data_IF_829890802598
#
_entry.id   IF_829890802598
#
_cell.length_a   1.000
_cell.length_b   1.000
_cell.length_c   1.000
_cell.angle_alpha   90.00
_cell.angle_beta   90.00
_cell.angle_gamma   90.00
#
_symmetry.space_group_name_H-M   'P 1'
#
loop_
_entity.id
_entity.type
_entity.pdbx_description
1 polymer ?
#
# COMPACT_ATOMS: atom_id res chain seq x y z
N UNK A 1 -44.55 37.02 -11.03
CA UNK A 1 -43.46 36.86 -11.73
C UNK A 1 -42.81 35.61 -10.52
N UNK A 2 -43.41 34.12 -10.29
CA UNK A 2 -43.12 33.34 -8.87
C UNK A 2 -41.58 32.67 -9.42
N UNK A 3 -40.66 33.20 -8.70
CA UNK A 3 -39.40 32.23 -8.35
C UNK A 3 -39.68 30.52 -7.60
N UNK A 4 -39.50 29.97 -8.62
CA UNK A 4 -39.56 28.41 -8.38
C UNK A 4 -38.21 28.29 -7.03
N UNK A 5 -38.75 27.48 -6.37
CA UNK A 5 -37.32 27.66 -4.96
C UNK A 5 -37.52 25.77 -6.03
N UNK A 6 -36.01 25.38 -6.29
CA UNK A 6 -35.68 24.02 -6.75
C UNK A 6 -35.14 23.68 -5.22
N UNK A 7 -35.90 22.52 -4.19
CA UNK A 7 -35.27 21.74 -3.53
C UNK A 7 -34.35 20.83 -3.75
N UNK A 8 -33.13 21.20 -3.41
CA UNK A 8 -31.93 20.48 -3.63
C UNK A 8 -31.68 19.10 -2.67
N UNK A 9 -31.82 17.86 -3.09
CA UNK A 9 -32.22 16.62 -2.12
C UNK A 9 -31.20 15.94 -1.78
N UNK A 10 -30.51 16.56 -0.77
CA UNK A 10 -29.28 15.92 -0.74
C UNK A 10 -29.26 14.49 -0.06
N UNK A 11 -29.12 13.62 -0.86
CA UNK A 11 -28.83 12.34 -0.85
C UNK A 11 -27.78 11.69 -0.01
N UNK A 12 -28.09 11.20 1.28
CA UNK A 12 -27.27 10.73 2.73
C UNK A 12 -26.98 9.36 2.23
N UNK A 13 -26.15 9.17 1.65
CA UNK A 13 -25.57 7.72 1.26
C UNK A 13 -25.64 7.30 3.12
N UNK A 14 -26.16 6.89 3.20
CA UNK A 14 -25.60 6.33 4.50
C UNK A 14 -25.19 4.57 4.67
N UNK A 15 -23.95 4.49 4.87
CA UNK A 15 -22.70 3.83 4.58
C UNK A 15 -23.55 2.80 5.20
N UNK A 16 -23.94 1.44 5.15
CA UNK A 16 -24.15 0.15 5.38
C UNK A 16 -23.00 -0.40 5.97
N UNK A 17 -22.96 -0.44 7.74
CA UNK A 17 -22.33 -1.45 8.17
C UNK A 17 -22.64 -2.53 7.98
N UNK A 18 -21.40 -3.33 7.76
CA UNK A 18 -22.00 -5.27 7.12
C UNK A 18 -21.22 -5.62 8.55
N UNK A 19 -21.95 -6.74 9.21
CA UNK A 19 -22.15 -7.22 10.27
C UNK A 19 -20.81 -8.01 10.08
N UNK A 20 -19.81 -8.19 11.47
CA UNK A 20 -18.70 -8.50 11.28
C UNK A 20 -18.73 -10.20 11.67
N UNK A 21 -17.84 -10.90 10.65
CA UNK A 21 -17.44 -12.29 10.97
C UNK A 21 -16.61 -11.85 11.81
N UNK A 22 -16.38 -12.67 13.03
CA UNK A 22 -15.22 -12.60 13.94
C UNK A 22 -14.00 -13.29 13.79
N UNK A 23 -13.11 -12.74 13.01
CA UNK A 23 -12.11 -13.82 11.89
C UNK A 23 -11.73 -13.05 10.96
N UNK A 24 -11.00 -13.94 10.07
CA UNK A 24 -10.39 -13.55 8.93
C UNK A 24 -11.41 -13.97 7.59
N UNK A 25 -11.43 -13.31 6.16
CA UNK A 25 -10.99 -11.92 6.02
C UNK A 25 -11.56 -11.24 6.81
N UNK A 26 -11.14 -9.51 7.38
CA UNK A 26 -11.82 -9.15 8.23
C UNK A 26 -13.02 -8.39 7.30
N UNK A 27 -12.96 -8.33 6.36
CA UNK A 27 -14.16 -7.98 5.47
C UNK A 27 -15.11 -8.57 3.98
N UNK A 28 -15.34 -8.34 3.61
CA UNK A 28 -16.24 -9.28 2.30
C UNK A 28 -15.31 -8.42 0.75
N UNK A 29 -15.37 -9.90 -0.04
CA UNK A 29 -14.96 -8.69 -1.70
C UNK A 29 -13.09 -9.76 -1.34
N UNK A 30 -12.79 -9.22 -2.81
CA UNK A 30 -11.54 -9.46 -3.56
C UNK A 30 -10.16 -8.29 -3.43
N UNK A 31 -10.05 -8.04 -2.19
CA UNK A 31 -8.78 -7.42 -2.13
C UNK A 31 -7.91 -7.58 -1.50
N UNK A 32 -6.41 -6.41 -1.77
CA UNK A 32 -4.87 -6.71 -2.12
C UNK A 32 -4.30 -5.77 -1.17
N UNK A 33 -2.99 -5.87 -0.92
CA UNK A 33 -2.21 -4.80 -0.77
C UNK A 33 -2.39 -3.77 0.35
N UNK A 34 -3.46 -4.58 1.34
CA UNK A 34 -3.81 -3.68 2.43
C UNK A 34 -2.64 -2.77 2.78
N UNK A 35 -3.34 -1.35 3.03
CA UNK A 35 -2.42 -0.26 3.97
C UNK A 35 -3.13 -0.28 5.36
N UNK A 36 -2.95 -0.62 6.67
CA UNK A 36 -3.24 -0.10 7.91
C UNK A 36 -3.04 1.08 8.37
N UNK A 37 -3.59 1.91 8.72
CA UNK A 37 -3.32 3.43 9.75
C UNK A 37 -4.64 3.20 10.57
N UNK A 38 -3.76 4.18 11.94
CA UNK A 38 -4.54 4.50 12.74
C UNK A 38 -5.04 6.54 12.91
N UNK A 39 -5.62 6.64 12.91
CA UNK A 39 -6.20 8.26 12.81
C UNK A 39 -7.29 8.53 14.06
N UNK A 40 -6.99 9.71 14.77
CA UNK A 40 -7.84 9.34 16.26
C UNK A 40 -8.23 8.17 16.79
N UNK A 41 -9.16 7.42 16.52
CA UNK A 41 -9.54 6.72 17.97
C UNK A 41 -10.18 5.83 16.56
N UNK A 42 -9.72 5.61 15.25
CA UNK A 42 -10.46 4.77 14.37
C UNK A 42 -8.99 4.49 13.65
N UNK A 43 -9.35 2.87 13.37
CA UNK A 43 -8.22 2.13 12.35
C UNK A 43 -9.03 2.29 10.72
N UNK A 44 -8.16 2.18 10.02
CA UNK A 44 -8.25 2.64 8.21
C UNK A 44 -7.67 1.93 8.00
N UNK A 45 -8.33 1.21 6.70
CA UNK A 45 -7.60 0.00 5.73
C UNK A 45 -7.95 0.19 4.04
N UNK A 46 -6.45 0.59 3.83
CA UNK A 46 -6.69 1.06 2.23
C UNK A 46 -5.96 -0.19 1.23
N UNK A 47 -6.79 -0.62 1.14
CA UNK A 47 -6.57 -2.11 0.00
C UNK A 47 -6.72 -1.69 -1.27
N UNK A 48 -5.93 -2.36 -2.31
CA UNK A 48 -5.97 -2.38 -4.06
C UNK A 48 -7.54 -3.35 -3.93
N UNK A 49 -8.31 -2.68 -4.53
CA UNK A 49 -9.36 -3.55 -5.37
C UNK A 49 -8.76 -4.77 -6.59
N UNK A 50 -9.19 -6.02 -5.86
CA UNK A 50 -8.16 -7.22 -6.74
C UNK A 50 -8.90 -7.80 -7.83
N UNK A 51 -8.82 -7.36 -8.59
CA UNK A 51 -9.57 -7.62 -10.39
C UNK A 51 -9.17 -8.17 -11.55
N UNK A 52 -9.28 -7.89 -12.23
CA UNK A 52 -8.35 -7.92 -13.53
C UNK A 52 -8.08 -5.91 -13.72
N UNK A 53 -6.42 -6.24 -14.07
CA UNK A 53 -5.93 -4.84 -14.04
C UNK A 53 -6.47 -3.71 -14.71
N UNK A 54 -7.67 -3.77 -15.51
CA UNK A 54 -8.31 -2.68 -16.43
C UNK A 54 -9.44 -2.48 -15.80
N UNK A 55 -9.82 -3.44 -14.82
CA UNK A 55 -11.36 -2.88 -13.74
C UNK A 55 -10.41 -2.02 -12.50
N UNK A 56 -9.64 -2.21 -12.09
CA UNK A 56 -8.75 -1.95 -10.68
C UNK A 56 -8.32 -0.05 -11.10
N UNK A 57 -9.41 0.73 -11.25
CA UNK A 57 -9.94 1.94 -11.55
C UNK A 57 -10.03 2.66 -10.64
N UNK A 58 -9.99 2.25 -9.34
CA UNK A 58 -11.23 3.04 -7.70
C UNK A 58 -9.89 2.11 -6.92
N UNK A 59 -10.07 3.15 -5.86
CA UNK A 59 -9.42 2.48 -4.47
C UNK A 59 -10.97 2.73 -3.58
N UNK A 60 -11.21 1.80 -2.83
CA UNK A 60 -12.19 1.71 -1.33
C UNK A 60 -11.59 1.80 -0.46
N UNK A 61 -11.57 2.44 1.11
CA UNK A 61 -11.79 2.29 2.17
C UNK A 61 -12.47 1.72 3.16
N UNK A 62 -11.85 1.10 4.40
CA UNK A 62 -12.70 0.80 5.38
C UNK A 62 -12.47 1.29 6.78
N UNK A 63 -13.03 1.77 7.52
CA UNK A 63 -12.70 2.25 9.27
C UNK A 63 -13.40 1.19 9.93
N UNK A 64 -12.97 1.11 11.07
CA UNK A 64 -12.83 0.31 12.07
C UNK A 64 -12.49 0.63 13.51
N UNK A 65 -13.48 0.95 14.26
CA UNK A 65 -12.81 1.43 16.28
C UNK A 65 -12.46 0.55 16.84
N UNK A 66 -12.53 -0.70 16.27
CA UNK A 66 -12.47 -2.45 16.89
C UNK A 66 -11.86 -3.54 16.44
N UNK A 67 -11.01 -3.09 15.14
CA UNK A 67 -10.90 -3.88 14.53
C UNK A 67 -11.22 -5.27 14.13
N UNK A 68 -12.81 -5.02 14.33
CA UNK A 68 -13.81 -6.43 14.20
C UNK A 68 -15.02 -5.61 13.30
N UNK A 69 -14.89 -5.13 13.08
CA UNK A 69 -16.46 -4.34 12.54
C UNK A 69 -15.81 -3.33 11.63
N UNK A 70 -16.39 -3.31 10.09
CA UNK A 70 -15.61 -2.57 9.05
C UNK A 70 -16.66 -1.68 8.21
N UNK A 71 -16.69 -0.75 8.22
CA UNK A 71 -17.53 0.30 7.19
C UNK A 71 -16.57 0.23 6.21
N UNK A 72 -17.34 0.19 5.30
CA UNK A 72 -16.74 0.35 3.71
C UNK A 72 -17.34 1.63 3.32
N UNK A 73 -15.95 2.93 2.76
CA UNK A 73 -16.13 3.88 1.99
C UNK A 73 -15.95 4.10 0.81
N UNK A 74 -16.57 3.34 -0.38
CA UNK A 74 -16.41 2.99 -1.51
C UNK A 74 -15.79 4.40 -2.31
N UNK A 75 -14.72 3.95 -3.44
CA UNK A 75 -14.78 4.69 -4.47
C UNK A 75 -13.84 5.93 -3.97
N UNK A 76 -12.83 6.42 -2.85
CA UNK A 76 -12.13 7.37 -2.48
C UNK A 76 -11.25 8.17 -3.36
N UNK A 77 -10.69 7.60 -4.10
CA UNK A 77 -10.22 7.96 -5.37
C UNK A 77 -10.19 7.01 -6.64
N UNK A 78 -10.60 7.75 -7.72
CA UNK A 78 -10.63 7.15 -9.41
C UNK A 78 -9.75 7.64 -9.98
N UNK A 79 -9.69 6.86 -11.80
CA UNK A 79 -9.28 7.49 -12.63
C UNK A 79 -10.30 8.72 -13.17
N UNK A 80 -10.85 8.85 -12.59
CA UNK A 80 -11.50 10.28 -13.06
C UNK A 80 -11.26 11.65 -12.54
N UNK A 81 -10.28 11.23 -10.90
CA UNK A 81 -9.35 12.09 -10.45
C UNK A 81 -8.48 12.00 -10.92
N UNK A 82 -7.13 11.24 -11.17
CA UNK A 82 -6.62 10.81 -11.75
C UNK A 82 -6.33 10.45 -13.27
N UNK A 83 -6.56 11.62 -13.94
CA UNK A 83 -6.58 12.13 -15.66
C UNK A 83 -5.41 11.17 -15.92
N UNK A 84 -4.28 11.03 -15.40
CA UNK A 84 -3.11 9.99 -16.22
C UNK A 84 -2.89 8.95 -15.67
N UNK A 85 -3.91 8.03 -15.06
CA UNK A 85 -4.09 6.81 -15.18
C UNK A 85 -5.37 6.16 -15.08
N UNK A 86 -4.93 5.47 -16.11
CA UNK A 86 -5.99 4.50 -17.10
C UNK A 86 -6.82 3.55 -16.10
N UNK A 87 -6.03 2.43 -15.02
CA UNK A 87 -6.41 1.21 -14.79
C UNK A 87 -4.90 0.84 -14.07
N UNK A 88 -5.34 -0.28 -13.50
CA UNK A 88 -4.27 -1.05 -12.55
C UNK A 88 -3.55 -0.07 -11.40
N UNK A 89 -4.63 0.41 -10.83
CA UNK A 89 -4.49 1.39 -9.38
C UNK A 89 -4.06 1.00 -7.87
N UNK A 90 -2.97 0.66 -7.90
CA UNK A 90 -2.70 -0.66 -6.77
C UNK A 90 -2.21 -0.11 -5.39
N UNK A 91 -1.79 -0.51 -4.46
CA UNK A 91 -1.02 -0.89 -3.13
C UNK A 91 -1.11 0.67 -2.93
N UNK A 92 -1.95 1.38 -2.08
CA UNK A 92 -1.87 2.56 -1.66
C UNK A 92 -1.19 2.63 -0.10
N UNK A 93 -1.01 3.81 0.20
CA UNK A 93 0.04 4.33 1.39
C UNK A 93 -0.46 5.99 1.70
N UNK A 94 -1.15 5.31 3.34
CA UNK A 94 -1.78 6.91 3.17
C UNK A 94 -1.34 7.36 4.43
N UNK A 95 -1.61 8.75 4.47
CA UNK A 95 -0.60 9.33 5.83
C UNK A 95 -1.75 10.47 5.69
N UNK A 96 -1.93 10.93 7.45
CA UNK A 96 -2.38 12.70 7.81
C UNK A 96 -1.13 13.26 8.07
N UNK A 97 -1.02 14.40 7.75
CA UNK A 97 -0.06 15.73 7.58
C UNK A 97 -0.92 16.78 7.95
N UNK A 98 -0.71 17.42 8.65
CA UNK A 98 -1.01 18.81 9.46
C UNK A 98 -2.41 19.15 8.69
N UNK A 99 -3.57 17.95 9.52
CA UNK A 99 -5.16 18.08 9.09
C UNK A 99 -5.46 17.47 7.61
N UNK A 100 -4.16 16.64 6.77
CA UNK A 100 -4.59 16.49 5.70
C UNK A 100 -4.09 15.47 5.31
N UNK A 101 -4.84 14.07 4.52
CA UNK A 101 -4.91 12.67 4.23
C UNK A 101 -3.45 12.75 2.82
N UNK A 102 -2.36 12.51 2.59
CA UNK A 102 -2.22 11.93 1.70
C UNK A 102 -2.32 10.74 0.69
N UNK A 103 -2.78 10.85 0.19
CA UNK A 103 -2.83 9.34 -0.83
C UNK A 103 -1.77 8.66 -1.83
N UNK A 104 -0.56 8.07 -1.33
CA UNK A 104 0.05 7.40 -2.53
C UNK A 104 -0.54 6.21 -2.72
N UNK A 105 -0.02 6.02 -3.95
CA UNK A 105 -0.69 5.10 -4.87
C UNK A 105 0.62 5.17 -6.75
N UNK A 106 0.41 3.77 -6.96
CA UNK A 106 0.70 3.32 -7.91
C UNK A 106 -0.58 2.90 -8.92
N UNK A 107 -0.06 3.66 -9.97
CA UNK A 107 -1.33 3.21 -11.38
C UNK A 107 0.06 2.30 -12.56
N UNK A 108 -0.32 1.52 -13.35
CA UNK A 108 0.31 0.64 -14.10
C UNK A 108 -0.32 0.55 -15.05
N UNK A 109 -1.50 1.41 -15.41
CA UNK A 109 -1.76 1.48 -17.05
C UNK A 109 -1.91 2.61 -17.36
N UNK A 110 -1.06 3.67 -17.34
CA UNK A 110 -1.50 5.05 -17.39
C UNK A 110 -1.35 5.66 -19.39
N UNK A 111 -1.97 6.57 -19.41
CA UNK A 111 -1.69 7.43 -20.45
C UNK A 111 -0.41 7.73 -20.77
N UNK A 112 0.59 8.10 -22.31
CA UNK A 112 2.12 8.36 -22.41
C UNK A 112 2.17 9.63 -21.47
N UNK A 113 2.30 9.56 -20.46
CA UNK A 113 3.18 10.85 -19.76
C UNK A 113 4.28 10.56 -19.77
N UNK A 114 5.40 10.50 -20.12
CA UNK A 114 7.00 10.73 -20.12
C UNK A 114 7.70 9.17 -19.28
N UNK A 115 6.66 8.53 -19.11
CA UNK A 115 7.29 7.10 -17.97
C UNK A 115 8.54 6.48 -19.11
N UNK A 116 9.79 7.02 -18.73
CA UNK A 116 10.41 6.03 -19.50
C UNK A 116 11.41 5.46 -18.40
N UNK A 117 12.12 4.53 -18.84
CA UNK A 117 13.44 3.82 -18.12
C UNK A 117 14.60 4.77 -18.18
N UNK A 118 15.55 4.48 -17.32
CA UNK A 118 16.93 4.97 -17.09
C UNK A 118 17.72 5.37 -18.58
N UNK A 119 17.45 3.90 -19.49
CA UNK A 119 17.64 4.32 -20.73
C UNK A 119 17.31 4.80 -22.17
N UNK A 120 15.72 5.74 -21.35
CA UNK A 120 14.98 6.19 -22.27
C UNK A 120 13.65 5.61 -22.88
N UNK A 121 14.19 4.48 -23.03
CA UNK A 121 12.93 3.19 -23.70
C UNK A 121 11.72 3.68 -22.79
N UNK A 122 10.55 3.53 -22.89
CA UNK A 122 9.18 2.62 -22.47
C UNK A 122 9.23 1.47 -22.36
N UNK A 123 9.28 1.28 -21.31
CA UNK A 123 8.77 -0.19 -20.72
C UNK A 123 7.36 -0.53 -20.81
N UNK A 124 7.15 -1.71 -22.16
CA UNK A 124 5.51 -2.08 -21.78
C UNK A 124 5.40 -3.27 -20.64
N UNK A 125 4.69 -2.97 -20.01
CA UNK A 125 3.72 -3.71 -19.17
C UNK A 125 3.30 -4.78 -19.75
N UNK A 126 3.67 -6.49 -19.66
CA UNK A 126 3.07 -7.32 -20.49
C UNK A 126 1.34 -7.01 -20.40
N UNK A 127 0.41 -7.13 -21.04
CA UNK A 127 -1.10 -6.87 -20.80
C UNK A 127 -1.27 -5.65 -20.44
N UNK A 128 -0.29 -4.08 -20.59
CA UNK A 128 -0.92 -3.15 -20.21
C UNK A 128 -0.24 -2.39 -21.50
N UNK A 129 -0.87 -1.04 -21.55
CA UNK A 129 -0.39 -0.33 -22.54
C UNK A 129 -0.25 1.25 -22.16
N UNK A 130 0.56 1.18 -20.80
CA UNK A 130 1.35 2.35 -19.97
C UNK A 130 2.50 1.99 -19.48
N UNK A 131 3.20 3.09 -18.96
CA UNK A 131 4.35 3.25 -18.62
C UNK A 131 4.42 3.20 -16.97
N UNK A 132 3.50 3.07 -16.57
CA UNK A 132 3.45 2.86 -14.60
C UNK A 132 4.01 4.30 -14.34
N UNK A 133 3.13 4.45 -12.55
CA UNK A 133 4.06 5.77 -12.32
C UNK A 133 3.14 5.67 -10.81
N UNK A 134 4.37 6.05 -9.86
CA UNK A 134 3.57 6.50 -8.28
C UNK A 134 2.95 7.76 -8.71
N UNK A 135 1.23 8.04 -7.73
CA UNK A 135 1.07 9.54 -7.86
C UNK A 135 0.71 9.79 -6.54
N UNK A 136 0.20 11.05 -6.32
CA UNK A 136 -0.26 11.32 -4.87
C UNK A 136 -0.95 12.44 -4.92
N UNK A 137 -2.39 11.75 -4.19
CA UNK A 137 -3.30 12.44 -4.13
C UNK A 137 -3.65 12.66 -2.46
N UNK A 138 -4.85 14.10 -2.34
CA UNK A 138 -5.03 14.76 -1.00
C UNK A 138 -6.18 14.92 -1.05
N UNK A 139 -6.35 14.28 0.64
CA UNK A 139 -7.89 14.93 0.57
C UNK A 139 -8.02 15.55 2.13
N UNK A 140 -9.02 15.88 2.76
CA UNK A 140 -10.06 16.85 3.88
C UNK A 140 -10.05 15.69 5.09
N UNK A 141 -10.45 14.14 4.78
CA UNK A 141 -10.69 13.54 5.81
C UNK A 141 -10.17 12.05 5.05
N UNK A 142 -10.06 11.46 5.71
CA UNK A 142 -9.26 9.52 5.31
C UNK A 142 -10.71 9.12 4.72
N UNK A 143 -11.61 9.16 4.53
CA UNK A 143 -12.57 8.73 3.28
C UNK A 143 -12.64 9.21 2.12
N UNK A 144 -11.93 10.62 2.36
CA UNK A 144 -11.98 10.92 0.60
C UNK A 144 -13.00 12.43 0.68
N UNK A 145 -13.43 12.88 -0.40
CA UNK A 145 -12.86 12.59 -1.67
C UNK A 145 -11.61 13.07 -2.11
N UNK A 146 -10.50 11.83 -2.35
CA UNK A 146 -9.17 12.50 -2.60
C UNK A 146 -9.47 13.02 -4.01
N UNK A 147 -7.93 14.11 -4.34
CA UNK A 147 -7.97 14.34 -5.61
C UNK A 147 -6.31 14.80 -5.83
N UNK A 148 -6.08 14.14 -6.95
CA UNK A 148 -4.53 14.19 -7.65
C UNK A 148 -4.28 15.41 -7.31
N UNK A 149 -3.15 15.57 -6.32
CA UNK A 149 -2.10 16.65 -5.84
C UNK A 149 -1.43 16.97 -6.61
N UNK A 150 -1.03 16.50 -7.88
CA UNK A 150 0.35 16.99 -8.69
C UNK A 150 -0.22 16.66 -10.55
N UNK A 151 -1.20 16.29 -10.80
CA UNK A 151 -2.07 15.89 -11.95
C UNK A 151 -0.79 14.96 -13.17
N UNK A 152 0.23 14.49 -12.48
CA UNK A 152 1.01 13.56 -13.31
C UNK A 152 1.84 12.82 -11.92
N UNK A 153 1.97 11.55 -12.55
CA UNK A 153 3.08 10.95 -11.50
C UNK A 153 4.34 11.43 -10.92
N UNK A 154 4.39 11.41 -9.65
CA UNK A 154 5.27 11.77 -8.52
C UNK A 154 6.57 10.99 -9.32
N UNK A 155 6.87 10.13 -9.44
CA UNK A 155 7.64 9.04 -10.61
C UNK A 155 6.74 8.00 -11.34
N UNK A 156 7.68 8.28 -12.13
CA UNK A 156 6.97 8.20 -13.96
C UNK A 156 8.04 7.32 -14.65
N UNK A 157 9.34 6.92 -13.60
CA UNK A 157 10.35 6.25 -14.81
C UNK A 157 10.61 4.87 -14.27
N UNK A 158 11.80 4.28 -14.55
CA UNK A 158 12.29 2.97 -13.88
C UNK A 158 13.49 2.80 -13.37
N UNK A 159 13.96 3.69 -12.46
CA UNK A 159 15.26 3.67 -12.01
C UNK A 159 15.53 2.68 -11.91
N UNK A 160 16.99 2.03 -11.66
CA UNK A 160 17.49 0.85 -11.56
C UNK A 160 16.90 -0.70 -11.31
N UNK A 161 15.92 -0.51 -12.64
CA UNK A 161 15.01 -1.37 -13.27
C UNK A 161 13.54 -1.64 -12.24
N UNK A 162 13.77 -0.71 -11.41
CA UNK A 162 12.26 -0.94 -10.09
C UNK A 162 11.10 -0.61 -11.26
N UNK A 163 10.16 -1.51 -11.00
CA UNK A 163 8.93 -1.05 -11.64
C UNK A 163 8.65 0.03 -10.33
N UNK A 164 7.92 0.97 -10.75
CA UNK A 164 7.71 2.26 -10.21
C UNK A 164 5.69 1.34 -9.07
N UNK A 165 6.01 0.87 -8.29
CA UNK A 165 4.66 0.17 -7.59
C UNK A 165 5.54 0.37 -5.91
N UNK A 166 4.15 -0.21 -5.22
CA UNK A 166 4.37 -0.92 -4.01
C UNK A 166 5.16 0.11 -2.53
N UNK A 167 4.82 1.40 -2.87
CA UNK A 167 5.38 2.52 -2.28
C UNK A 167 5.23 2.37 -0.79
N UNK A 168 5.81 3.13 0.08
CA UNK A 168 5.68 2.96 1.32
C UNK A 168 6.44 4.54 1.66
N UNK A 169 5.76 5.32 2.06
CA UNK A 169 6.68 6.57 3.05
C UNK A 169 6.64 6.82 4.49
N UNK A 170 7.80 7.02 4.61
CA UNK A 170 7.48 7.77 6.35
C UNK A 170 9.04 8.86 6.85
N UNK A 171 8.37 9.30 8.12
CA UNK A 171 8.95 10.16 8.52
C UNK A 171 10.72 9.94 9.06
N UNK A 172 11.73 10.68 8.64
CA UNK A 172 13.20 10.70 9.79
C UNK A 172 13.41 12.05 9.69
N UNK A 173 13.53 12.11 11.53
CA UNK A 173 14.32 13.36 11.63
C UNK A 173 14.23 14.61 10.57
N UNK A 174 12.35 14.83 10.98
CA UNK A 174 11.53 15.66 9.86
C UNK A 174 11.63 15.79 8.50
N UNK A 175 12.02 14.81 8.25
CA UNK A 175 12.37 14.38 6.23
C UNK A 175 11.29 13.04 6.21
N UNK A 176 10.67 13.91 4.72
CA UNK A 176 9.99 12.87 4.24
C UNK A 176 10.86 11.74 3.36
N UNK A 177 10.79 10.58 3.41
CA UNK A 177 11.27 9.53 2.50
C UNK A 177 10.22 8.70 2.08
N UNK A 178 10.72 8.22 1.07
CA UNK A 178 9.56 6.62 0.37
C UNK A 178 10.79 5.64 -0.36
N UNK A 179 10.30 4.19 -0.04
CA UNK A 179 10.51 3.37 -0.55
C UNK A 179 9.92 2.64 -1.34
N UNK A 180 10.29 2.07 -2.51
CA UNK A 180 9.39 1.73 -3.27
C UNK A 180 10.28 0.69 -4.54
N UNK A 181 9.22 -0.45 -4.97
CA UNK A 181 9.92 -0.98 -6.31
C UNK A 181 9.07 -2.17 -6.14
N UNK A 182 9.41 -3.20 -7.60
CA UNK A 182 8.81 -4.09 -8.39
C UNK A 182 9.58 -4.59 -8.81
N UNK A 183 9.54 -5.99 -9.42
CA UNK A 183 10.48 -6.58 -10.01
C UNK A 183 12.28 -7.27 -9.41
N UNK A 184 12.05 -7.29 -7.93
CA UNK A 184 12.84 -7.72 -7.45
C UNK A 184 14.10 -6.44 -7.09
N UNK A 185 13.64 -5.00 -7.14
CA UNK A 185 14.22 -4.27 -7.35
C UNK A 185 13.44 -3.09 -6.56
N UNK A 186 13.93 -2.18 -5.37
CA UNK A 186 13.92 -1.40 -4.33
C UNK A 186 14.69 0.03 -4.33
N UNK A 187 14.10 1.08 -4.29
CA UNK A 187 14.50 2.67 -4.54
C UNK A 187 13.85 3.15 -3.30
N UNK A 188 15.01 3.95 -2.32
CA UNK A 188 14.95 5.07 -1.98
C UNK A 188 14.95 6.34 -2.19
N UNK A 189 13.94 7.60 -2.28
CA UNK A 189 13.93 8.39 -2.47
C UNK A 189 13.58 9.22 -0.88
N UNK A 190 14.06 10.84 -1.48
CA UNK A 190 13.60 11.49 -0.69
C UNK A 190 12.29 12.88 -1.09
N UNK A 191 11.30 12.70 -0.40
CA UNK A 191 10.14 13.66 -0.58
C UNK A 191 10.37 15.01 -0.01
N UNK A 192 10.03 16.02 -1.24
CA UNK A 192 9.48 17.55 -0.31
C UNK A 192 8.54 17.37 0.70
N UNK A 193 8.51 18.17 1.51
CA UNK A 193 7.69 18.04 2.36
C UNK A 193 6.24 18.48 1.53
N UNK A 194 6.02 19.22 0.73
CA UNK A 194 4.60 19.28 0.03
C UNK A 194 4.21 17.97 -0.34
N UNK A 195 4.66 17.06 -0.63
CA UNK A 195 4.65 15.44 -1.65
C UNK A 195 4.68 16.16 -2.88
N UNK A 196 5.36 17.23 -3.95
CA UNK A 196 4.90 17.26 -4.86
C UNK A 196 5.76 16.93 -5.96
N UNK A 197 7.01 16.71 -5.06
CA UNK A 197 8.56 16.26 -5.96
C UNK A 197 9.46 15.88 -5.25
N UNK A 198 10.65 14.77 -5.65
CA UNK A 198 11.30 14.51 -4.87
C UNK A 198 12.73 15.96 -4.34
N UNK A 199 13.45 15.45 -3.70
CA UNK A 199 14.80 16.40 -2.95
C UNK A 199 15.57 15.53 -3.27
N UNK A 200 16.68 15.78 -4.27
CA UNK A 200 18.12 15.18 -4.08
C UNK A 200 18.88 14.94 -2.90
N UNK A 201 19.13 14.08 -2.44
CA UNK A 201 20.60 13.71 -1.74
C UNK A 201 21.78 14.69 -2.05
N UNK A 202 22.57 14.38 -0.71
CA UNK A 202 23.89 15.15 -1.34
C UNK A 202 24.41 15.13 -2.29
N UNK A 203 24.75 13.88 -2.84
CA UNK A 203 25.21 13.82 -3.67
C UNK A 203 24.58 14.08 -5.27
N UNK A 204 23.12 14.80 -5.37
CA UNK A 204 22.96 15.02 -6.50
C UNK A 204 21.83 13.97 -6.52
N UNK A 205 21.98 12.89 -6.48
CA UNK A 205 20.91 12.02 -6.61
C UNK A 205 19.58 12.04 -6.32
N UNK A 206 18.76 11.79 -7.36
CA UNK A 206 17.54 11.85 -6.80
C UNK A 206 16.43 10.10 -6.10
N UNK A 207 17.51 9.35 -6.58
CA UNK A 207 17.19 7.77 -6.10
C UNK A 207 18.77 7.21 -5.39
N UNK A 208 18.43 6.09 -4.27
CA UNK A 208 19.58 5.43 -4.07
C UNK A 208 18.95 3.33 -4.32
N UNK A 209 19.72 2.74 -4.80
CA UNK A 209 19.60 1.50 -4.51
C UNK A 209 19.59 1.12 -3.22
N UNK A 210 18.14 0.20 -2.55
CA UNK A 210 17.84 0.22 -1.39
C UNK A 210 17.34 -1.73 -1.05
N UNK A 211 18.06 -2.30 -2.18
CA UNK A 211 17.29 -3.89 -2.54
C UNK A 211 18.08 -4.23 -1.51
N UNK A 212 16.81 -5.47 -0.58
CA UNK A 212 17.77 -6.14 0.04
C UNK A 212 17.62 -7.46 -0.29
N UNK A 213 18.19 -8.06 0.66
CA UNK A 213 17.97 -9.94 0.41
C UNK A 213 16.43 -10.32 -0.43
N UNK A 214 16.61 -11.32 -1.06
CA UNK A 214 15.35 -11.77 -1.43
C UNK A 214 14.27 -10.71 -1.70
N UNK A 215 14.30 -9.64 -1.86
CA UNK A 215 13.54 -8.83 -2.43
C UNK A 215 12.40 -8.94 -3.52
N UNK A 216 11.00 -8.78 -4.11
CA UNK A 216 10.47 -8.77 -4.91
C UNK A 216 9.73 -7.63 -4.79
N UNK A 217 8.74 -6.87 -3.95
CA UNK A 217 7.96 -5.71 -4.07
C UNK A 217 7.21 -5.64 -2.27
N UNK A 218 6.26 -5.02 -2.82
CA UNK A 218 5.84 -4.33 -0.88
C UNK A 218 6.61 -4.28 0.20
N UNK A 219 7.33 -2.81 0.32
CA UNK A 219 7.75 -2.22 1.42
C UNK A 219 7.60 -2.14 2.68
N UNK A 220 7.65 -2.65 3.82
CA UNK A 220 7.28 -1.75 4.66
C UNK A 220 8.14 -1.27 5.55
N UNK A 221 8.22 -0.39 6.63
CA UNK A 221 9.44 0.27 7.32
C UNK A 221 8.72 0.45 8.52
N UNK A 222 9.27 0.19 10.05
CA UNK A 222 8.93 0.55 11.63
C UNK A 222 9.93 0.64 12.52
N UNK A 223 9.82 1.13 13.73
CA UNK A 223 10.85 1.34 14.62
C UNK A 223 9.92 0.65 15.44
N UNK A 224 10.58 -0.29 16.53
CA UNK A 224 10.77 -0.63 17.45
C UNK A 224 12.43 -0.71 18.37
N UNK A 225 11.83 -0.43 19.91
CA UNK A 225 12.70 -0.34 20.78
C UNK A 225 14.34 -0.40 19.73
N UNK A 226 14.46 0.78 19.40
CA UNK A 226 15.08 1.27 18.67
C UNK A 226 15.91 0.88 17.50
N UNK A 227 15.72 -0.27 17.01
CA UNK A 227 16.07 -0.66 15.72
C UNK A 227 14.71 -0.41 14.92
N UNK A 228 15.37 -0.47 13.82
CA UNK A 228 14.30 -0.45 12.13
C UNK A 228 13.86 -1.60 11.48
N UNK A 229 12.95 -1.86 11.27
CA UNK A 229 12.46 -3.16 10.81
C UNK A 229 11.88 -2.86 9.06
N UNK A 230 13.14 -3.43 8.62
CA UNK A 230 12.46 -3.69 6.88
C UNK A 230 11.82 -4.83 6.27
N UNK A 231 10.16 -4.69 6.17
CA UNK A 231 9.87 -6.06 5.89
C UNK A 231 9.73 -5.85 4.38
N UNK A 232 8.97 -7.10 3.50
CA UNK A 232 8.99 -7.17 2.30
C UNK A 232 8.62 -8.22 1.39
N UNK A 233 7.73 -8.28 0.41
CA UNK A 233 7.16 -8.98 0.16
C UNK A 233 8.84 -10.23 -0.66
N UNK A 234 8.42 -11.35 -0.89
CA UNK A 234 8.73 -12.30 -1.64
C UNK A 234 8.37 -13.13 -2.43
N UNK A 235 8.81 -13.89 -3.27
CA UNK A 235 7.80 -15.17 -3.98
C UNK A 235 7.52 -14.24 -5.37
N UNK A 236 6.34 -15.32 -5.86
CA UNK A 236 5.64 -14.65 -6.78
C UNK A 236 4.02 -14.57 -6.34
N UNK A 237 3.96 -12.88 -6.89
CA UNK A 237 2.04 -12.64 -6.21
C UNK A 237 1.36 -13.32 -6.89
N UNK A 238 1.45 -13.93 -8.07
CA UNK A 238 0.01 -15.16 -9.17
C UNK A 238 0.87 -16.67 -8.33
N UNK A 239 1.67 -16.93 -7.57
CA UNK A 239 2.18 -18.57 -7.02
C UNK A 239 2.19 -18.31 -5.28
N UNK A 240 2.02 -19.69 -5.07
CA UNK A 240 1.56 -20.42 -3.92
C UNK A 240 2.83 -19.45 -3.20
N UNK A 241 4.10 -19.75 -3.49
CA UNK A 241 4.78 -19.11 -2.59
C UNK A 241 5.10 -18.04 -2.03
N UNK A 242 4.41 -17.07 -2.81
CA UNK A 242 4.48 -14.99 -1.91
C UNK A 242 4.14 -15.18 -0.86
N UNK A 243 5.25 -14.57 0.13
CA UNK A 243 5.38 -14.20 1.18
C UNK A 243 6.45 -13.25 1.94
N UNK A 244 6.34 -13.13 3.18
CA UNK A 244 7.10 -12.02 3.83
C UNK A 244 8.45 -11.82 4.15
N UNK A 245 9.54 -11.51 3.83
CA UNK A 245 10.59 -11.29 4.53
C UNK A 245 11.14 -10.10 5.60
N UNK A 246 11.82 -10.39 6.01
CA UNK A 246 11.96 -9.08 7.43
C UNK A 246 13.77 -9.00 7.61
N UNK A 247 14.49 -8.04 7.84
CA UNK A 247 15.55 -7.55 7.82
C UNK A 247 15.46 -6.58 8.84
N UNK A 248 16.79 -6.06 9.92
CA UNK A 248 16.99 -5.28 10.98
C UNK A 248 18.33 -4.41 10.69
N UNK A 249 17.65 -3.12 11.09
CA UNK A 249 18.81 -1.91 11.06
C UNK A 249 18.51 -1.03 12.24
N UNK A 250 20.20 -0.73 12.19
CA UNK A 250 19.78 0.23 13.14
C UNK A 250 19.85 2.00 13.22
N UNK A 251 19.63 2.17 11.59
CA UNK A 251 18.75 3.03 10.55
C UNK A 251 17.67 2.77 10.03
N UNK A 252 17.01 3.58 8.98
CA UNK A 252 16.15 3.28 8.33
C UNK A 252 16.60 3.50 6.64
N UNK A 253 18.08 3.56 6.82
CA UNK A 253 19.24 3.42 5.47
C UNK A 253 20.06 2.46 5.85
N UNK A 254 19.62 1.51 7.00
CA UNK A 254 20.89 0.19 6.66
C UNK A 254 22.34 0.42 7.79
N UNK A 255 22.97 -0.31 7.43
CA UNK A 255 22.76 -1.62 6.65
C UNK A 255 21.69 -2.54 7.37
N UNK A 256 20.86 -3.25 6.65
CA UNK A 256 20.18 -4.41 7.56
C UNK A 256 20.31 -5.67 7.27
N UNK A 257 20.11 -6.43 8.44
CA UNK A 257 20.63 -7.46 8.50
C UNK A 257 18.87 -8.60 8.36
N UNK A 258 19.61 -9.58 7.34
CA UNK A 258 18.64 -10.39 7.07
C UNK A 258 17.81 -11.05 8.13
N UNK A 259 17.25 -11.33 8.64
CA UNK A 259 16.44 -12.18 9.66
C UNK A 259 15.70 -13.46 9.42
N UNK A 260 14.73 -13.26 8.11
CA UNK A 260 14.29 -14.44 8.00
C UNK A 260 12.50 -14.10 7.41
N UNK A 261 11.38 -15.19 7.04
CA UNK A 261 10.28 -15.08 6.58
C UNK A 261 9.30 -15.26 7.69
N UNK A 262 8.62 -14.14 7.88
CA UNK A 262 7.40 -14.05 8.45
C UNK A 262 5.64 -14.46 7.93
N UNK A 263 5.68 -14.67 7.14
CA UNK A 263 4.57 -14.94 6.61
C UNK A 263 4.19 -15.88 5.44
N UNK A 264 3.76 -16.77 5.06
CA UNK A 264 3.59 -17.32 3.74
C UNK A 264 2.53 -18.46 3.60
N UNK A 265 3.01 -19.53 3.08
CA UNK A 265 1.81 -20.67 2.64
C UNK A 265 1.71 -21.22 4.17
N UNK A 266 0.72 -21.61 4.22
CA UNK A 266 -0.41 -22.05 5.40
C UNK A 266 -1.33 -22.73 5.23
N UNK A 267 -1.02 -24.21 4.26
CA UNK A 267 -2.10 -25.00 4.45
C UNK A 267 -3.17 -25.36 5.74
N UNK A 268 -4.27 -25.50 5.56
CA UNK A 268 -4.95 -25.89 4.39
C UNK A 268 -5.99 -24.35 4.44
N UNK A 269 -5.45 -23.08 4.95
CA UNK A 269 -5.60 -21.98 5.17
C UNK A 269 -5.89 -21.22 3.67
N UNK A 270 -4.65 -20.87 3.59
CA UNK A 270 -4.25 -19.98 2.41
C UNK A 270 -3.10 -20.10 1.88
N UNK A 271 -2.63 -19.78 0.61
CA UNK A 271 -1.21 -19.68 -0.27
C UNK A 271 -1.15 -17.98 -0.26
N UNK A 272 -0.11 -17.93 -1.18
CA UNK A 272 -0.15 -16.21 -1.50
C UNK A 272 0.09 -15.19 -0.90
N UNK A 273 0.03 -15.67 1.01
CA UNK A 273 0.32 -14.62 1.41
C UNK A 273 1.26 -13.64 1.72
N UNK A 274 1.12 -12.26 1.47
CA UNK A 274 1.93 -11.49 1.03
C UNK A 274 1.50 -9.83 1.18
N UNK A 275 2.70 -8.79 0.44
CA UNK A 275 1.97 -7.47 0.37
C UNK A 275 1.48 -7.08 2.00
N UNK A 276 1.96 -6.30 2.69
CA UNK A 276 1.32 -6.27 3.91
C UNK A 276 1.63 -4.86 4.48
N UNK A 277 0.58 -4.56 6.08
CA UNK A 277 1.47 -3.63 6.14
C UNK A 277 1.05 -3.96 7.82
N UNK A 278 2.01 -2.91 9.19
CA UNK A 278 1.81 -3.13 10.54
C UNK A 278 1.40 -2.50 11.10
N UNK A 279 0.57 -2.40 12.42
CA UNK A 279 0.29 -1.24 13.04
C UNK A 279 0.46 -1.98 14.81
N UNK A 280 0.87 -0.77 15.50
CA UNK A 280 0.76 -1.00 16.89
C UNK A 280 -0.58 -0.23 17.32
N UNK A 281 -1.28 -1.78 18.52
CA UNK A 281 -2.47 -1.27 18.55
C UNK A 281 -2.22 -0.88 20.08
N UNK A 282 -1.52 -1.41 21.13
CA UNK A 282 -1.56 -1.11 22.32
C UNK A 282 0.22 -1.02 22.79
N UNK A 283 0.76 -0.86 24.13
CA UNK A 283 2.35 -1.00 24.60
C UNK A 283 2.66 -2.14 23.91
N UNK A 284 3.65 -2.12 22.95
CA UNK A 284 4.25 -3.43 22.16
C UNK A 284 3.66 -4.01 21.75
N UNK A 285 2.04 -4.22 21.61
CA UNK A 285 1.01 -4.66 20.51
C UNK A 285 0.88 -4.40 19.49
N UNK A 286 1.32 -5.73 18.09
CA UNK A 286 1.80 -5.42 17.11
C UNK A 286 0.35 -6.30 16.47
N UNK A 287 -0.35 -5.83 15.36
CA UNK A 287 -1.15 -6.55 14.17
C UNK A 287 -0.13 -6.36 12.58
N UNK A 288 -0.55 -6.90 12.07
CA UNK A 288 0.01 -7.41 10.72
C UNK A 288 -1.39 -7.55 9.64
N UNK A 289 -1.20 -6.69 8.71
CA UNK A 289 -2.71 -6.53 8.21
C UNK A 289 -1.68 -6.95 6.24
N UNK A 290 -2.37 -7.96 5.90
CA UNK A 290 -2.02 -8.52 4.77
C UNK A 290 -3.10 -9.40 3.79
N UNK A 291 -2.39 -9.51 2.29
CA UNK A 291 -3.71 -10.02 1.88
C UNK A 291 -2.96 -11.41 2.14
N UNK A 292 -4.06 -12.61 1.33
CA UNK A 292 -4.04 -13.90 1.54
C UNK A 292 -4.88 -14.49 0.43
N UNK A 293 -4.53 -15.49 -0.29
CA UNK A 293 -5.62 -16.44 -1.36
C UNK A 293 -5.97 -17.85 -0.33
N UNK A 294 -7.46 -17.85 0.26
CA UNK A 294 -8.19 -19.11 0.66
C UNK A 294 -7.57 -19.91 -0.28
N UNK A 295 -8.09 -21.19 0.64
CA UNK A 295 -8.31 -22.38 -0.48
C UNK A 295 -9.13 -22.94 -0.16
N UNK A 296 -10.00 -23.46 -1.46
CA UNK A 296 -9.55 -23.31 -2.69
C UNK A 296 -9.55 -22.02 -3.31
N UNK A 297 -8.54 -22.04 -4.12
CA UNK A 297 -8.22 -20.61 -5.16
C UNK A 297 -8.69 -20.90 -6.27
N UNK A 298 -9.06 -19.79 -6.45
CA UNK A 298 -10.04 -20.40 -8.22
C UNK A 298 -8.91 -19.10 -9.49
N UNK A 299 -8.11 -18.47 -9.00
CA UNK A 299 -8.04 -16.83 -9.85
C UNK A 299 -6.35 -16.52 -8.37
N UNK A 300 -5.65 -16.17 -9.32
CA UNK A 300 -4.71 -14.91 -8.58
C UNK A 300 -4.92 -13.76 -7.81
N UNK A 301 -5.79 -13.19 -8.74
CA UNK A 301 -6.99 -11.95 -8.14
C UNK A 301 -7.76 -12.05 -6.47
N UNK A 302 -8.32 -13.89 -6.74
CA UNK A 302 -9.01 -14.13 -5.27
C UNK A 302 -8.00 -13.59 -4.48
N UNK A 303 -7.69 -12.51 -3.95
CA UNK A 303 -6.98 -12.24 -2.22
C UNK A 303 -7.74 -11.41 -1.62
N UNK A 304 -7.93 -12.00 -0.14
CA UNK A 304 -8.86 -11.36 0.98
C UNK A 304 -7.72 -10.73 2.02
N UNK A 305 -8.22 -9.46 2.50
CA UNK A 305 -7.27 -8.76 3.73
C UNK A 305 -7.93 -9.53 4.86
N UNK A 306 -6.73 -9.54 5.53
CA UNK A 306 -6.73 -10.17 6.60
C UNK A 306 -6.11 -9.90 8.10
N UNK A 307 -6.18 -9.62 9.50
CA UNK A 307 -5.47 -8.76 10.21
C UNK A 307 -4.96 -10.47 11.16
N UNK A 308 -3.78 -10.24 11.87
CA UNK A 308 -3.48 -11.39 12.72
C UNK A 308 -2.14 -10.76 13.58
N UNK A 309 -2.16 -11.10 14.29
CA UNK A 309 -1.08 -10.90 15.80
C UNK A 309 0.33 -10.90 14.99
N UNK A 310 1.12 -9.77 15.51
CA UNK A 310 2.53 -10.30 14.61
C UNK A 310 3.25 -9.78 16.44
N UNK A 311 4.00 -11.28 16.63
CA UNK A 311 4.66 -11.57 17.96
C UNK A 311 6.07 -11.09 17.44
N UNK A 312 6.96 -10.80 18.34
CA UNK A 312 8.30 -10.60 18.78
C UNK A 312 8.77 -11.52 20.03
N UNK A 313 9.78 -11.81 19.67
CA UNK A 313 10.77 -12.60 20.60
C UNK A 313 11.34 -11.94 21.73
N UNK A 314 12.53 -12.55 22.84
CA UNK A 314 13.12 -11.83 23.72
C UNK A 314 14.05 -11.57 22.82
N UNK A 315 14.74 -11.21 21.99
CA UNK A 315 15.96 -10.77 21.01
C UNK A 315 15.24 -9.53 20.21
N UNK A 316 13.95 -9.37 19.81
CA UNK A 316 13.15 -8.74 19.48
C UNK A 316 13.28 -9.44 17.79
N UNK A 317 13.20 -10.52 17.76
CA UNK A 317 12.96 -11.33 16.35
C UNK A 317 11.60 -11.53 16.16
N UNK A 318 10.86 -11.58 14.96
CA UNK A 318 9.30 -11.81 14.65
C UNK A 318 8.97 -12.95 14.28
N UNK A 319 8.42 -13.97 15.11
CA UNK A 319 7.72 -14.57 15.09
C UNK A 319 6.75 -15.09 14.02
N UNK A 320 7.08 -15.97 13.33
CA UNK A 320 6.33 -16.52 12.01
C UNK A 320 4.48 -16.33 12.76
N UNK A 321 4.18 -15.31 11.72
CA UNK A 321 2.51 -14.99 12.05
C UNK A 321 1.70 -16.49 11.95
N UNK A 322 0.98 -16.64 12.89
CA UNK A 322 0.07 -17.61 13.14
C UNK A 322 -1.58 -17.15 12.29
N UNK A 323 -1.73 -17.45 11.29
CA UNK A 323 -2.93 -16.88 10.65
C UNK A 323 -4.26 -17.60 11.49
N UNK A 324 -5.38 -16.67 11.56
CA UNK A 324 -6.21 -17.51 11.29
C UNK A 324 -7.30 -17.77 10.93
N UNK A 325 -8.60 -17.89 10.55
CA UNK A 325 -9.71 -18.22 10.13
C UNK A 325 -10.72 -17.45 10.10
#
# INVERSE_FOLDING_TARGET
>A
MKISKTNVLSVLLAGMAIPAVAGNPIFEGWYADPQIRKYGNEYWVFPTVSDSFRKETFFDAFSSSDLKTWKKHPRILTTNEVTWARGAMWAPDAHEVDGKYYFFFSANDTYPVSGRREDGEPKKLPGLQGYGGIGVAVADRPEGPYRDLIGKPLIDRFWNGAQPIDQYVFKYKGDWYMVYGGWGRCNLVKLAKDFKSLVPFEDGSLWRDFTPKGYVEGSVMFKRKGKWYFMYSCGGWTRDDYCVNYSVGDTPFGPFEFKGKVLGVKRPIATGAGHHSVIRVGDDEWRICYHRRPIPNKSPHHRVVCIDRMVFDENGDIKPVEMTK
#
